data_IF_058997071713
#
_entry.id   IF_058997071713
#
_cell.length_a   1.000
_cell.length_b   1.000
_cell.length_c   1.000
_cell.angle_alpha   90.00
_cell.angle_beta   90.00
_cell.angle_gamma   90.00
#
_symmetry.space_group_name_H-M   'P 1'
#
loop_
_entity.id
_entity.type
_entity.pdbx_description
1 polymer ?
#
# COMPACT_ATOMS: atom_id res chain seq x y z
N UNK A 1 -13.61 9.72 5.32
CA UNK A 1 -14.62 8.45 4.55
C UNK A 1 -13.79 7.05 5.21
N UNK A 2 -14.74 6.12 5.14
CA UNK A 2 -14.12 4.71 5.92
C UNK A 2 -14.75 3.93 4.58
N UNK A 3 -14.05 3.27 4.15
CA UNK A 3 -14.64 2.17 2.51
C UNK A 3 -14.14 0.82 3.51
N UNK A 4 -15.40 0.14 3.72
CA UNK A 4 -14.86 -1.27 3.88
C UNK A 4 -15.13 -2.37 2.93
N UNK A 5 -14.11 -3.03 2.91
CA UNK A 5 -14.84 -4.30 1.33
C UNK A 5 -14.77 -5.20 2.27
N UNK A 6 -16.34 -5.38 2.41
CA UNK A 6 -17.05 -6.95 2.65
C UNK A 6 -17.55 -7.66 1.77
N UNK A 7 -16.10 -8.36 1.21
CA UNK A 7 -16.25 -10.13 0.39
C UNK A 7 -17.92 -10.52 0.77
N UNK A 8 -18.84 -10.84 0.16
CA UNK A 8 -19.77 -11.75 0.47
C UNK A 8 -19.80 -13.02 1.08
N UNK A 9 -19.02 -13.68 1.88
CA UNK A 9 -19.15 -15.24 2.27
C UNK A 9 -21.01 -15.53 2.74
N UNK A 10 -21.24 -16.24 1.49
CA UNK A 10 -22.38 -16.77 1.29
C UNK A 10 -22.60 -17.96 1.94
N UNK A 11 -23.49 -18.19 3.05
CA UNK A 11 -23.87 -19.21 4.05
C UNK A 11 -24.82 -19.90 3.20
N UNK A 12 -24.70 -21.26 2.56
CA UNK A 12 -25.87 -22.45 2.75
C UNK A 12 -25.92 -23.30 1.53
N UNK A 13 -25.78 -24.90 2.45
CA UNK A 13 -26.38 -25.89 1.86
C UNK A 13 -25.24 -26.92 1.16
N UNK A 14 -24.84 -27.84 2.35
CA UNK A 14 -24.05 -29.06 2.05
C UNK A 14 -25.43 -30.10 1.57
N UNK A 15 -25.02 -31.18 0.29
CA UNK A 15 -25.19 -32.48 -0.21
C UNK A 15 -24.35 -32.99 -1.38
N UNK A 16 -24.69 -34.41 -1.88
CA UNK A 16 -23.14 -34.65 -1.63
C UNK A 16 -22.37 -35.02 -2.83
N UNK A 17 -20.84 -35.55 -3.47
CA UNK A 17 -20.20 -36.38 -4.03
C UNK A 17 -21.52 -36.74 -5.03
N UNK A 18 -21.25 -36.47 -6.60
CA UNK A 18 -21.07 -37.74 -7.46
C UNK A 18 -19.69 -37.25 -8.54
N UNK A 19 -19.18 -38.55 -8.38
CA UNK A 19 -17.98 -38.55 -9.25
C UNK A 19 -18.48 -39.23 -10.90
N UNK A 20 -18.28 -37.95 -12.10
CA UNK A 20 -18.91 -38.96 -13.12
C UNK A 20 -17.54 -38.53 -13.79
N UNK A 21 -16.80 -39.23 -14.74
CA UNK A 21 -16.12 -39.34 -15.85
C UNK A 21 -16.63 -39.32 -17.12
N UNK A 22 -16.66 -38.61 -17.94
CA UNK A 22 -16.03 -38.46 -18.99
C UNK A 22 -16.05 -37.06 -20.20
N UNK A 23 -14.47 -37.14 -20.62
CA UNK A 23 -14.43 -36.06 -21.33
C UNK A 23 -15.42 -35.04 -22.11
N UNK A 24 -15.89 -33.84 -21.96
CA UNK A 24 -16.00 -32.97 -22.71
C UNK A 24 -15.86 -31.71 -22.69
N UNK A 25 -14.69 -30.85 -23.18
CA UNK A 25 -14.14 -30.01 -23.17
C UNK A 25 -14.95 -28.26 -22.54
N UNK A 26 -15.11 -28.33 -21.05
CA UNK A 26 -15.08 -27.15 -20.71
C UNK A 26 -14.37 -25.66 -21.08
N UNK A 27 -14.64 -25.34 -22.50
CA UNK A 27 -14.41 -23.97 -22.10
C UNK A 27 -15.22 -23.21 -21.39
N UNK A 28 -14.26 -23.23 -19.66
CA UNK A 28 -14.78 -22.39 -19.09
C UNK A 28 -15.13 -20.76 -19.73
N UNK A 29 -16.20 -20.51 -20.34
CA UNK A 29 -16.35 -19.06 -20.02
C UNK A 29 -16.00 -18.58 -19.03
N UNK A 30 -15.15 -17.53 -19.32
CA UNK A 30 -15.00 -16.88 -17.97
C UNK A 30 -16.15 -15.64 -17.98
N UNK A 31 -17.00 -15.90 -17.70
CA UNK A 31 -18.43 -15.02 -17.28
C UNK A 31 -17.36 -14.07 -15.76
N UNK A 32 -16.74 -13.39 -16.07
CA UNK A 32 -16.37 -12.34 -15.04
C UNK A 32 -17.42 -11.56 -14.54
N UNK A 33 -18.59 -12.37 -13.63
CA UNK A 33 -19.61 -11.28 -13.23
C UNK A 33 -18.71 -10.33 -12.67
N UNK A 34 -19.32 -8.98 -12.80
CA UNK A 34 -18.12 -7.54 -12.61
C UNK A 34 -18.96 -7.52 -11.54
N UNK A 35 -17.77 -7.67 -10.42
CA UNK A 35 -17.57 -7.67 -9.24
C UNK A 35 -18.64 -6.21 -8.83
N UNK A 36 -20.30 -5.90 -8.33
CA UNK A 36 -20.62 -5.17 -7.74
C UNK A 36 -19.79 -4.46 -6.80
N UNK A 37 -19.31 -3.08 -6.68
CA UNK A 37 -18.18 -2.44 -5.42
C UNK A 37 -19.85 -1.60 -5.15
N UNK A 38 -19.77 -1.97 -3.50
CA UNK A 38 -20.37 -0.96 -2.59
C UNK A 38 -19.67 -0.25 -1.96
N UNK A 39 -20.26 1.27 -2.56
CA UNK A 39 -19.06 2.71 -2.25
C UNK A 39 -20.48 2.80 -1.06
N UNK A 40 -20.08 2.79 0.25
CA UNK A 40 -20.45 3.72 1.46
C UNK A 40 -19.51 4.95 1.90
N UNK A 41 -20.37 6.19 1.70
CA UNK A 41 -20.21 7.33 2.32
C UNK A 41 -20.89 7.67 3.51
N UNK A 42 -20.05 8.52 4.61
CA UNK A 42 -20.21 9.18 6.01
C UNK A 42 -19.78 10.36 5.94
N UNK A 43 -20.38 11.38 5.97
CA UNK A 43 -19.88 12.91 6.81
C UNK A 43 -18.71 12.31 8.09
N UNK A 44 -17.80 12.90 8.37
CA UNK A 44 -16.67 12.97 9.35
C UNK A 44 -17.31 13.37 10.78
N UNK A 45 -18.40 14.54 10.30
CA UNK A 45 -18.91 14.92 11.88
C UNK A 45 -19.64 13.84 12.23
N UNK A 46 -20.78 13.14 11.60
CA UNK A 46 -21.38 12.25 11.85
C UNK A 46 -20.72 10.86 12.74
N UNK A 47 -19.57 10.38 12.02
CA UNK A 47 -18.89 9.03 12.19
C UNK A 47 -18.40 9.54 13.79
N UNK A 48 -17.58 11.22 14.26
CA UNK A 48 -17.39 11.30 15.60
C UNK A 48 -18.49 11.68 16.35
N UNK A 49 -19.93 12.26 15.94
CA UNK A 49 -21.28 12.17 16.54
C UNK A 49 -21.55 11.12 17.52
N UNK A 50 -21.55 9.96 16.35
CA UNK A 50 -21.86 8.71 16.53
C UNK A 50 -21.01 8.02 17.48
N UNK A 51 -19.85 7.74 17.30
CA UNK A 51 -18.97 7.50 18.43
C UNK A 51 -18.73 7.97 19.71
N UNK A 52 -19.25 9.69 19.55
CA UNK A 52 -19.44 10.03 21.31
C UNK A 52 -21.11 9.87 21.64
N UNK A 53 -21.51 9.19 20.93
CA UNK A 53 -22.67 8.69 21.73
C UNK A 53 -24.01 9.69 20.95
N UNK A 54 -24.07 10.82 20.59
CA UNK A 54 -24.88 12.26 20.20
C UNK A 54 -25.42 11.80 19.19
N UNK A 55 -25.45 10.13 17.95
CA UNK A 55 -25.95 9.96 17.71
C UNK A 55 -26.68 8.55 17.83
N UNK A 56 -27.59 7.78 17.67
CA UNK A 56 -28.21 6.64 17.67
C UNK A 56 -27.49 5.87 16.45
N UNK A 57 -27.96 4.51 16.45
CA UNK A 57 -27.69 3.75 15.32
C UNK A 57 -28.15 3.51 14.33
N UNK A 58 -29.83 3.91 14.48
CA UNK A 58 -30.75 4.39 13.97
C UNK A 58 -30.76 5.70 12.82
N UNK A 59 -30.00 6.52 13.57
CA UNK A 59 -30.16 8.12 13.00
C UNK A 59 -28.66 8.20 12.28
N UNK A 60 -27.53 7.67 12.71
CA UNK A 60 -26.33 7.27 11.85
C UNK A 60 -26.28 6.67 10.64
N UNK A 61 -27.46 5.61 10.86
CA UNK A 61 -27.52 4.47 9.31
C UNK A 61 -28.35 5.40 8.10
N UNK A 62 -29.26 5.99 8.88
CA UNK A 62 -29.77 6.84 8.13
C UNK A 62 -29.06 8.22 7.36
N UNK A 63 -27.89 8.30 7.88
CA UNK A 63 -27.07 9.55 7.16
C UNK A 63 -25.83 8.46 6.76
N UNK A 64 -25.74 7.60 6.25
CA UNK A 64 -25.20 6.61 5.44
C UNK A 64 -25.65 6.93 4.13
N UNK A 65 -25.13 7.14 3.03
CA UNK A 65 -24.75 6.44 1.84
C UNK A 65 -24.48 5.75 0.94
N UNK A 66 -25.71 4.27 0.34
CA UNK A 66 -24.87 3.57 0.12
C UNK A 66 -25.11 3.57 -1.63
N UNK A 67 -23.74 3.70 -2.51
CA UNK A 67 -24.29 3.45 -3.84
C UNK A 67 -23.32 2.27 -4.44
N UNK A 68 -23.95 1.36 -4.88
CA UNK A 68 -23.80 0.08 -5.69
C UNK A 68 -23.01 0.73 -7.14
N UNK A 69 -21.79 0.56 -7.40
CA UNK A 69 -21.20 1.07 -8.79
C UNK A 69 -21.04 0.20 -9.29
N UNK A 70 -21.41 -0.20 -10.80
CA UNK A 70 -20.68 -1.24 -11.46
C UNK A 70 -19.31 -0.72 -11.79
N UNK A 71 -18.40 -2.14 -12.30
CA UNK A 71 -16.99 -1.98 -12.42
C UNK A 71 -16.77 -0.93 -13.61
N UNK A 72 -16.08 -0.14 -13.63
CA UNK A 72 -15.25 0.82 -14.60
C UNK A 72 -14.13 0.05 -15.17
N UNK A 73 -14.39 -0.73 -16.65
CA UNK A 73 -13.22 -1.39 -16.51
C UNK A 73 -12.17 -0.42 -17.39
N UNK A 74 -12.27 0.93 -18.08
CA UNK A 74 -11.00 1.58 -18.03
C UNK A 74 -10.60 2.68 -16.90
N UNK A 75 -11.03 2.50 -15.48
CA UNK A 75 -10.63 2.76 -14.14
C UNK A 75 -9.69 1.80 -13.79
N UNK A 76 -10.39 0.52 -13.55
CA UNK A 76 -9.73 -0.49 -13.30
C UNK A 76 -8.56 -0.63 -13.88
N UNK A 77 -8.63 -0.53 -15.39
CA UNK A 77 -7.54 -1.40 -15.67
C UNK A 77 -6.29 0.02 -15.88
N UNK A 78 -6.30 1.05 -15.25
CA UNK A 78 -5.63 1.65 -15.24
C UNK A 78 -5.19 1.38 -13.45
N UNK A 79 -5.76 1.09 -12.53
CA UNK A 79 -5.47 1.09 -11.45
C UNK A 79 -4.48 -0.24 -11.41
N UNK A 80 -4.93 -1.21 -12.31
CA UNK A 80 -4.16 -2.34 -12.19
C UNK A 80 -2.63 -1.95 -13.31
N UNK A 81 -2.83 -1.09 -14.27
CA UNK A 81 -1.69 -0.85 -14.94
C UNK A 81 -0.38 -0.32 -13.73
N UNK A 82 -1.26 0.91 -12.87
CA UNK A 82 -0.15 1.62 -11.75
C UNK A 82 0.13 1.00 -10.85
N UNK A 83 -0.38 -0.46 -10.25
CA UNK A 83 -0.24 -0.94 -9.45
C UNK A 83 0.75 -1.87 -9.93
N UNK A 84 0.93 -2.67 -10.98
CA UNK A 84 1.99 -3.33 -11.36
C UNK A 84 3.03 -2.35 -12.10
N UNK A 85 2.99 -1.08 -12.02
CA UNK A 85 4.24 -0.21 -12.03
C UNK A 85 5.05 -0.27 -10.76
N UNK A 86 4.39 0.08 -9.43
CA UNK A 86 4.46 0.31 -7.97
C UNK A 86 5.37 -1.75 -8.13
N UNK A 87 4.46 -2.93 -8.46
CA UNK A 87 5.06 -3.70 -7.97
C UNK A 87 6.33 -4.20 -8.62
N UNK A 88 6.54 -3.40 -10.29
CA UNK A 88 8.09 -3.71 -10.69
C UNK A 88 9.04 -2.87 -10.24
N UNK A 89 8.79 -1.70 -10.45
CA UNK A 89 9.66 -0.07 -10.13
C UNK A 89 10.19 -0.69 -8.19
N UNK A 90 9.10 -0.89 -7.47
CA UNK A 90 9.72 -0.96 -6.24
C UNK A 90 10.36 -2.60 -5.59
N UNK A 91 10.54 -3.72 -7.00
CA UNK A 91 10.37 -4.74 -6.46
C UNK A 91 11.90 -5.42 -6.00
N UNK A 92 11.79 -6.43 -5.76
CA UNK A 92 13.35 -6.87 -5.48
C UNK A 92 14.16 -7.06 -5.83
N UNK A 93 14.17 -6.94 -7.39
CA UNK A 93 15.10 -6.39 -7.88
C UNK A 93 15.90 -4.81 -8.23
N UNK A 94 15.66 -4.09 -7.70
CA UNK A 94 15.65 -3.21 -7.60
C UNK A 94 16.27 -2.20 -6.44
N UNK A 95 16.14 -2.77 -5.37
CA UNK A 95 16.17 -2.11 -4.10
C UNK A 95 16.78 -3.14 -3.43
N UNK A 96 18.26 -3.12 -2.68
CA UNK A 96 18.84 -3.77 -1.53
C UNK A 96 18.22 -3.87 -0.21
N UNK A 97 17.18 -2.90 0.11
CA UNK A 97 16.43 -2.47 1.34
C UNK A 97 15.48 -2.80 1.79
N UNK A 98 14.26 -1.87 1.38
CA UNK A 98 13.54 -2.75 1.15
C UNK A 98 12.72 -2.90 0.19
N UNK A 99 11.69 -4.22 -0.04
CA UNK A 99 11.38 -4.77 -1.09
C UNK A 99 9.48 -4.90 -1.27
N UNK A 100 8.94 -4.64 -2.53
CA UNK A 100 7.65 -4.59 -1.99
C UNK A 100 7.63 -6.24 -2.13
N UNK A 101 6.65 -6.78 -1.04
CA UNK A 101 6.65 -8.09 -0.85
C UNK A 101 5.56 -8.42 -0.85
N UNK A 102 4.66 -8.48 -1.94
CA UNK A 102 3.38 -8.66 -2.49
C UNK A 102 2.83 -8.08 -3.50
N UNK A 103 1.05 -8.64 -4.19
CA UNK A 103 0.73 -7.38 -5.07
C UNK A 103 -0.05 -6.24 -4.67
N UNK A 104 0.50 -4.75 -5.39
CA UNK A 104 -0.33 -3.75 -5.27
C UNK A 104 -1.64 -4.12 -5.31
N UNK A 105 -2.30 -3.41 -3.94
CA UNK A 105 -4.15 -2.94 -4.65
C UNK A 105 -4.45 -2.27 -4.95
N UNK A 106 -4.62 -1.53 -5.86
CA UNK A 106 -5.52 -0.41 -6.62
C UNK A 106 -6.68 -0.28 -6.11
N UNK A 107 -7.19 0.78 -5.08
CA UNK A 107 -9.06 1.32 -5.52
C UNK A 107 -9.18 2.48 -6.35
N UNK A 108 -10.36 2.85 -6.73
CA UNK A 108 -10.69 4.18 -6.96
C UNK A 108 -11.54 4.40 -6.70
N UNK A 109 -11.87 5.76 -5.44
CA UNK A 109 -12.82 6.44 -4.77
C UNK A 109 -12.94 8.09 -5.77
N UNK A 110 -14.50 7.68 -5.97
CA UNK A 110 -14.89 9.29 -7.11
C UNK A 110 -14.60 10.47 -5.81
N UNK A 111 -14.41 11.23 -6.36
CA UNK A 111 -14.10 12.25 -5.58
C UNK A 111 -12.76 12.50 -4.58
N UNK A 112 -12.48 11.39 -4.38
CA UNK A 112 -11.28 11.15 -3.43
C UNK A 112 -10.01 10.81 -4.17
N UNK A 113 -10.25 10.29 -5.16
CA UNK A 113 -9.08 9.72 -6.43
C UNK A 113 -8.66 8.27 -5.92
N UNK A 114 -7.40 8.02 -6.65
CA UNK A 114 -6.63 6.68 -6.73
C UNK A 114 -6.61 6.49 -5.05
N UNK A 115 -6.00 5.16 -4.60
CA UNK A 115 -5.78 4.67 -3.38
C UNK A 115 -4.72 3.02 -3.55
N UNK A 116 -3.76 3.15 -3.54
CA UNK A 116 -2.81 2.08 -3.32
C UNK A 116 -2.10 1.08 -2.29
N UNK A 117 -2.56 0.32 -2.15
CA UNK A 117 -1.85 -0.47 -0.64
C UNK A 117 -1.22 -1.14 -1.38
N UNK A 118 0.67 -1.08 -0.36
CA UNK A 118 1.56 -1.98 -1.09
C UNK A 118 2.03 -2.67 0.16
N UNK A 119 2.17 -3.91 0.35
CA UNK A 119 3.79 -3.82 1.72
C UNK A 119 4.84 -4.27 1.15
N UNK A 120 5.79 -3.53 1.95
CA UNK A 120 6.96 -4.11 1.33
C UNK A 120 7.64 -4.22 3.06
N UNK A 121 8.69 -5.29 2.67
CA UNK A 121 9.75 -6.30 3.61
C UNK A 121 11.29 -5.29 3.59
N UNK A 122 11.45 -5.77 4.98
CA UNK A 122 13.07 -5.06 4.44
C UNK A 122 13.91 -7.02 4.47
N UNK A 123 14.57 -6.64 3.24
CA UNK A 123 15.63 -7.50 2.99
C UNK A 123 16.82 -7.41 2.78
N UNK A 124 17.26 -9.09 2.67
CA UNK A 124 18.94 -9.01 2.72
C UNK A 124 20.05 -8.87 3.37
N UNK A 125 21.13 -8.63 4.04
CA UNK A 125 21.97 -9.31 5.03
C UNK A 125 21.44 -8.25 6.14
N UNK A 126 20.66 -7.48 6.30
CA UNK A 126 19.83 -6.80 7.31
C UNK A 126 18.92 -7.62 7.69
N UNK A 127 18.73 -8.77 7.10
CA UNK A 127 17.30 -9.12 7.89
C UNK A 127 17.42 -10.30 8.87
N UNK A 128 18.95 -10.57 9.07
CA UNK A 128 19.69 -11.29 10.70
C UNK A 128 20.22 -9.85 10.80
N UNK A 129 19.90 -9.81 11.90
CA UNK A 129 19.95 -8.98 12.92
C UNK A 129 21.55 -9.57 13.79
N UNK A 130 22.37 -8.89 13.80
CA UNK A 130 23.40 -9.80 14.78
C UNK A 130 23.10 -10.22 15.84
N UNK A 131 22.06 -10.98 16.73
CA UNK A 131 22.01 -11.56 17.40
C UNK A 131 22.49 -12.85 17.66
N UNK A 132 23.47 -12.59 16.50
CA UNK A 132 24.60 -14.04 16.30
C UNK A 132 25.66 -13.55 15.95
N UNK A 133 26.19 -12.66 15.83
CA UNK A 133 27.55 -12.31 15.09
C UNK A 133 28.09 -10.98 15.91
N UNK A 134 29.16 -11.21 16.84
CA UNK A 134 30.57 -12.12 16.40
C UNK A 134 31.58 -12.61 17.35
N UNK A 135 31.58 -13.71 17.62
CA UNK A 135 32.72 -14.92 17.85
C UNK A 135 33.93 -14.28 17.00
N UNK A 136 34.73 -13.78 17.68
CA UNK A 136 36.11 -13.49 16.07
C UNK A 136 36.60 -14.12 16.88
N UNK A 137 36.80 -15.29 16.66
CA UNK A 137 38.45 -16.50 17.25
C UNK A 137 39.24 -15.44 16.46
N UNK A 138 39.99 -14.43 17.37
CA UNK A 138 41.52 -14.69 17.06
C UNK A 138 42.31 -15.05 16.72
N UNK A 139 43.20 -15.51 15.89
CA UNK A 139 44.41 -16.29 15.49
C UNK A 139 45.19 -16.52 16.97
N UNK A 140 45.19 -15.81 17.75
CA UNK A 140 45.53 -15.58 18.94
C UNK A 140 44.71 -16.16 20.29
N UNK A 141 43.41 -16.58 19.71
CA UNK A 141 42.70 -17.24 21.13
C UNK A 141 42.08 -16.35 22.20
N UNK A 142 41.88 -14.99 21.40
CA UNK A 142 41.70 -13.94 22.38
C UNK A 142 40.13 -13.42 22.14
N UNK A 143 38.68 -13.32 22.32
CA UNK A 143 37.88 -12.86 22.37
C UNK A 143 37.97 -11.29 22.66
N UNK A 144 38.00 -10.52 21.65
CA UNK A 144 37.36 -9.01 21.26
C UNK A 144 36.28 -8.74 21.52
N UNK A 145 35.85 -8.26 22.94
CA UNK A 145 34.01 -7.82 22.93
C UNK A 145 34.18 -6.32 21.97
N UNK A 146 33.94 -6.01 20.46
CA UNK A 146 33.57 -4.88 20.45
C UNK A 146 32.16 -4.56 20.85
N UNK A 147 32.53 -3.11 21.21
CA UNK A 147 31.12 -2.74 22.35
C UNK A 147 29.92 -2.58 21.47
N UNK A 148 29.09 -3.27 22.02
CA UNK A 148 27.60 -3.45 21.16
C UNK A 148 27.22 -2.02 21.11
N UNK A 149 27.53 -1.04 21.74
CA UNK A 149 26.68 -0.10 21.56
C UNK A 149 27.06 1.00 20.09
N UNK A 150 28.35 0.61 19.61
CA UNK A 150 28.65 1.12 18.58
C UNK A 150 28.29 0.83 17.11
N UNK A 151 28.25 -0.61 17.30
CA UNK A 151 27.34 -1.55 16.41
C UNK A 151 26.12 -1.22 16.16
N UNK A 152 25.47 -1.00 16.91
CA UNK A 152 23.95 -0.74 17.60
C UNK A 152 23.70 0.87 16.13
N UNK A 153 24.08 1.46 16.94
CA UNK A 153 23.92 3.08 16.38
C UNK A 153 23.96 3.24 14.95
N UNK A 154 25.30 2.42 14.14
CA UNK A 154 25.30 2.61 12.84
C UNK A 154 24.80 1.57 12.09
N UNK A 155 24.52 0.71 12.92
CA UNK A 155 22.39 -0.04 12.17
C UNK A 155 21.76 0.47 12.24
N UNK A 156 21.20 1.38 13.44
CA UNK A 156 20.28 2.09 13.30
C UNK A 156 20.44 3.39 11.96
N UNK A 157 21.40 3.92 11.88
CA UNK A 157 21.69 5.05 10.98
C UNK A 157 21.53 4.20 9.37
N UNK A 158 21.96 3.48 8.98
CA UNK A 158 21.43 2.82 7.77
C UNK A 158 20.65 2.09 7.40
N UNK A 159 19.13 1.83 8.40
CA UNK A 159 17.87 1.55 8.33
C UNK A 159 17.39 2.62 8.43
N UNK A 160 17.63 4.20 8.78
CA UNK A 160 17.00 5.18 8.38
C UNK A 160 17.22 5.73 7.19
N UNK A 161 17.87 5.85 6.51
CA UNK A 161 18.95 6.67 5.51
C UNK A 161 17.84 5.28 4.38
N UNK A 162 18.21 3.70 4.49
CA UNK A 162 17.35 2.92 3.49
C UNK A 162 15.75 3.14 3.47
N UNK A 163 15.62 3.56 4.92
CA UNK A 163 13.84 4.22 4.90
C UNK A 163 13.71 5.20 4.03
N UNK A 164 14.72 6.50 4.35
CA UNK A 164 13.89 7.60 3.28
C UNK A 164 13.84 7.20 2.16
N UNK A 165 15.28 6.72 1.32
CA UNK A 165 15.77 6.31 0.28
C UNK A 165 14.28 5.80 -0.23
N UNK A 166 13.90 4.62 0.28
CA UNK A 166 12.79 3.71 -0.51
C UNK A 166 11.38 4.53 -0.35
N UNK A 167 11.08 5.64 0.78
CA UNK A 167 10.23 6.33 0.89
C UNK A 167 10.17 7.29 -0.39
N UNK A 168 11.20 8.14 -0.53
CA UNK A 168 11.51 8.61 -2.20
C UNK A 168 11.50 7.96 -3.07
N UNK A 169 11.86 6.49 -3.49
CA UNK A 169 11.67 6.20 -4.65
C UNK A 169 10.17 6.06 -4.56
N UNK A 170 8.97 5.62 -3.73
CA UNK A 170 7.76 5.06 -4.03
C UNK A 170 7.07 6.93 -4.75
N UNK A 171 7.46 8.17 -4.05
CA UNK A 171 7.50 9.23 -4.49
C UNK A 171 7.84 9.53 -6.17
N UNK A 172 8.99 9.46 -5.88
CA UNK A 172 9.40 9.25 -7.86
C UNK A 172 8.44 8.68 -9.02
N UNK A 173 8.38 7.29 -8.13
CA UNK A 173 7.53 6.51 -9.30
C UNK A 173 5.82 7.49 -9.25
N UNK A 174 5.60 7.40 -7.66
CA UNK A 174 4.29 8.16 -8.15
C UNK A 174 4.30 9.68 -8.67
N UNK A 175 5.34 10.37 -9.10
CA UNK A 175 5.46 11.57 -9.96
C UNK A 175 5.98 10.98 -10.98
N UNK A 176 6.29 10.17 -11.50
CA UNK A 176 6.50 9.72 -13.11
C UNK A 176 5.20 9.21 -13.94
N UNK A 177 4.60 8.49 -12.93
CA UNK A 177 3.54 7.27 -13.75
C UNK A 177 1.98 7.87 -13.16
N UNK A 178 2.31 9.07 -11.95
CA UNK A 178 0.65 9.28 -11.64
C UNK A 178 -0.22 9.83 -12.31
N UNK A 179 0.30 10.54 -14.02
CA UNK A 179 0.15 10.90 -14.61
C UNK A 179 -0.53 9.90 -15.31
N UNK A 180 -0.53 8.88 -15.94
CA UNK A 180 -1.05 7.89 -16.80
C UNK A 180 -2.85 7.61 -16.08
N UNK A 181 -2.99 8.00 -14.68
CA UNK A 181 -4.16 7.86 -14.37
C UNK A 181 -5.50 8.97 -14.82
N UNK A 182 -5.16 8.96 -16.11
CA UNK A 182 -6.10 9.83 -17.28
C UNK A 182 -7.42 9.90 -16.79
N UNK A 183 -8.40 9.21 -16.28
CA UNK A 183 -9.92 9.49 -15.35
C UNK A 183 -9.66 10.20 -14.12
N UNK A 184 -8.61 10.38 -13.14
CA UNK A 184 -8.70 11.34 -12.21
C UNK A 184 -8.99 12.82 -12.80
N UNK A 185 -9.54 14.11 -11.55
CA UNK A 185 -9.94 14.95 -11.79
C UNK A 185 -8.32 15.61 -11.41
N UNK A 186 -8.38 16.71 -12.00
CA UNK A 186 -6.88 17.61 -11.13
C UNK A 186 -7.05 18.17 -9.55
N UNK A 187 -8.54 17.45 -9.16
CA UNK A 187 -8.64 17.62 -7.37
C UNK A 187 -8.38 16.46 -6.64
N UNK A 188 -8.87 15.42 -7.10
CA UNK A 188 -8.29 14.24 -6.92
C UNK A 188 -6.59 14.05 -6.48
N UNK A 189 -6.91 13.12 -5.56
CA UNK A 189 -5.35 12.41 -4.85
C UNK A 189 -4.93 11.19 -5.67
N UNK A 190 -3.57 11.15 -6.09
CA UNK A 190 -3.01 9.45 -6.23
C UNK A 190 -2.15 9.38 -4.99
N UNK A 191 -2.81 8.52 -4.03
CA UNK A 191 -2.24 8.08 -2.35
C UNK A 191 -1.37 6.47 -2.60
N UNK A 192 -0.63 6.35 -1.94
CA UNK A 192 -0.01 4.89 -2.03
C UNK A 192 0.13 5.27 -0.08
N UNK A 193 -0.37 3.71 0.45
CA UNK A 193 -0.35 3.53 1.66
C UNK A 193 0.80 2.65 1.31
N UNK A 194 1.82 2.29 2.38
CA UNK A 194 3.04 1.18 2.37
C UNK A 194 3.04 0.61 3.61
N UNK A 195 2.91 -0.35 3.99
CA UNK A 195 3.05 -1.34 5.70
C UNK A 195 4.27 -2.16 5.37
N UNK A 196 5.42 -1.73 6.05
CA UNK A 196 6.26 -1.72 6.49
C UNK A 196 6.36 -2.97 7.51
N UNK A 197 7.24 -4.46 6.84
CA UNK A 197 7.16 -5.74 7.24
C UNK A 197 8.37 -5.96 7.83
N UNK A 198 9.07 -5.97 9.24
CA UNK A 198 10.55 -5.67 9.50
C UNK A 198 10.89 -6.24 10.61
N UNK A 199 11.79 -6.87 11.23
CA UNK A 199 12.31 -7.74 12.62
C UNK A 199 12.21 -6.18 13.22
N UNK A 200 11.38 -5.92 14.49
CA UNK A 200 11.40 -5.33 15.47
C UNK A 200 10.55 -4.00 15.84
N UNK A 201 9.93 -3.93 16.42
CA UNK A 201 9.41 -2.63 16.81
C UNK A 201 10.44 -1.42 17.60
N UNK A 202 10.66 -0.50 17.62
CA UNK A 202 11.69 0.18 18.13
C UNK A 202 12.86 1.16 17.91
N UNK A 203 12.99 0.97 16.27
CA UNK A 203 14.39 1.41 15.73
C UNK A 203 14.38 2.26 14.88
N UNK A 204 13.64 3.49 15.27
CA UNK A 204 13.22 5.02 14.54
C UNK A 204 12.45 4.46 13.27
N UNK A 205 12.22 3.65 13.06
CA UNK A 205 11.50 2.93 11.44
C UNK A 205 10.03 2.92 11.86
N UNK A 206 9.11 3.66 10.95
CA UNK A 206 7.49 3.72 11.32
C UNK A 206 6.99 2.22 10.83
N UNK A 207 5.82 1.80 11.39
CA UNK A 207 5.17 0.58 10.90
C UNK A 207 4.66 0.67 9.16
N UNK A 208 4.57 2.40 9.06
CA UNK A 208 3.80 2.43 8.13
C UNK A 208 4.44 3.98 7.40
N UNK A 209 4.03 3.82 6.40
CA UNK A 209 3.75 5.35 5.46
C UNK A 209 2.68 5.71 4.72
N UNK A 210 1.67 6.93 4.26
CA UNK A 210 0.65 7.04 3.35
C UNK A 210 1.73 8.37 2.63
N UNK A 211 1.84 8.23 1.26
CA UNK A 211 2.19 9.32 0.66
C UNK A 211 1.09 9.62 -0.64
N UNK A 212 0.68 10.95 -0.29
CA UNK A 212 -0.32 11.21 -1.43
C UNK A 212 -0.31 12.84 -2.33
N UNK A 213 -0.48 13.12 -3.25
CA UNK A 213 -0.38 14.01 -4.59
C UNK A 213 -1.95 14.00 -5.28
N UNK A 214 -1.48 15.57 -5.23
CA UNK A 214 -2.53 15.92 -6.20
C UNK A 214 -2.88 15.38 -7.62
N UNK A 215 -3.25 15.18 -8.06
CA UNK A 215 -3.18 15.08 -9.92
C UNK A 215 -2.70 16.36 -10.60
N UNK A 216 -3.73 16.96 -10.34
CA UNK A 216 -3.13 18.71 -10.87
C UNK A 216 -1.14 18.78 -10.22
N UNK A 217 -0.99 18.37 -9.52
CA UNK A 217 0.83 18.69 -9.37
C UNK A 217 1.11 17.71 -9.80
N UNK A 218 0.87 16.37 -10.03
CA UNK A 218 1.17 15.23 -10.75
C UNK A 218 1.59 15.62 -12.67
N UNK A 219 0.49 15.96 -12.55
CA UNK A 219 0.38 16.42 -14.06
C UNK A 219 0.92 17.51 -14.81
N UNK A 220 1.66 18.83 -13.32
CA UNK A 220 2.35 19.84 -14.13
C UNK A 220 3.66 19.12 -13.72
N UNK A 221 4.10 18.19 -12.74
CA UNK A 221 5.64 17.63 -13.06
C UNK A 221 5.71 17.29 -14.34
N UNK A 222 4.89 16.38 -14.64
CA UNK A 222 5.33 15.25 -15.90
C UNK A 222 4.83 16.21 -16.96
N UNK A 223 4.58 17.47 -17.13
CA UNK A 223 4.80 18.84 -18.43
C UNK A 223 6.11 19.35 -17.93
N UNK A 224 7.13 18.58 -16.85
CA UNK A 224 8.41 19.94 -16.53
C UNK A 224 7.90 21.00 -16.03
N UNK A 225 6.66 21.70 -15.84
CA UNK A 225 6.51 22.70 -14.91
C UNK A 225 6.71 22.93 -13.58
N UNK A 226 7.37 21.09 -13.17
CA UNK A 226 7.19 21.24 -11.54
C UNK A 226 8.41 20.13 -11.65
N UNK A 227 9.56 20.63 -10.63
CA UNK A 227 10.71 19.87 -10.55
C UNK A 227 10.58 18.97 -9.33
N UNK A 228 10.99 17.83 -9.09
CA UNK A 228 11.16 16.74 -8.42
C UNK A 228 10.89 17.49 -6.85
N UNK A 229 11.64 18.45 -6.60
CA UNK A 229 11.87 18.98 -5.11
C UNK A 229 10.76 19.94 -5.07
N UNK A 230 10.22 20.61 -5.86
CA UNK A 230 9.24 21.65 -5.88
C UNK A 230 7.30 20.46 -5.67
N UNK A 231 7.77 19.49 -6.41
CA UNK A 231 6.86 18.50 -5.66
C UNK A 231 6.58 18.50 -5.13
N UNK A 232 7.56 17.16 -4.12
CA UNK A 232 8.13 17.00 -2.46
C UNK A 232 7.18 18.13 -1.35
N UNK A 233 7.33 19.43 -1.61
CA UNK A 233 7.12 20.57 -1.17
C UNK A 233 5.78 19.92 -0.97
N UNK A 234 4.69 19.70 -2.36
CA UNK A 234 3.23 19.46 -2.40
C UNK A 234 2.68 18.45 -1.99
N UNK A 235 3.41 17.45 -1.81
CA UNK A 235 2.91 16.13 -1.65
C UNK A 235 2.84 16.14 0.48
N UNK A 236 2.02 15.12 0.85
CA UNK A 236 1.53 14.80 2.08
C UNK A 236 2.35 13.59 2.12
N UNK A 237 3.02 13.51 3.13
CA UNK A 237 3.88 11.89 4.08
C UNK A 237 3.26 12.32 5.38
N UNK A 238 2.48 10.63 5.71
CA UNK A 238 1.97 10.81 6.91
C UNK A 238 2.89 9.36 7.28
N UNK A 239 3.37 9.27 8.72
CA UNK A 239 3.66 7.67 9.54
C UNK A 239 3.13 7.41 10.11
N UNK A 240 2.61 6.06 10.50
CA UNK A 240 2.01 5.58 11.36
C UNK A 240 2.49 3.97 11.93
#
# INVERSE_FOLDING_TARGET
TVVVDLGRRGLGEFWPLAVSTEGKGYRRANRRETANTLEVTALRRDIIDYRKGKLTDAQFRKRISFHEKGEDKITSRNMAVMAKILDTALGQEHHQAFSSDGETRGTYLKGLGALFFMHASLQGQYSVLPLFSQLHRTKSGHAAVVRAGEAEEESEADLEEMYHTFRDDVLEVIADYGHTLRKLAPTEYVAVSVDLSGPLPGQGVPRGFLVSAQKRELDKYSRGQLTLAQLRDKVSFQEY
#
